data_IF_828421532945
#
_entry.id   IF_828421532945
#
_cell.length_a   1.000
_cell.length_b   1.000
_cell.length_c   1.000
_cell.angle_alpha   90.00
_cell.angle_beta   90.00
_cell.angle_gamma   90.00
#
_symmetry.space_group_name_H-M   'P 1'
#
loop_
_entity.id
_entity.type
_entity.pdbx_description
1 polymer ?
#
# COMPACT_ATOMS: atom_id res chain seq x y z
N UNK A 1 0.32 27.18 11.09
CA UNK A 1 -1.27 26.83 10.72
C UNK A 1 -1.26 25.25 10.75
N UNK A 2 -2.01 24.85 11.64
CA UNK A 2 -1.94 23.50 11.78
C UNK A 2 -2.83 22.18 10.61
N UNK A 3 -2.30 21.90 9.64
CA UNK A 3 -3.19 21.21 8.59
C UNK A 3 -3.93 20.06 9.46
N UNK A 4 -5.18 20.10 9.67
CA UNK A 4 -6.19 18.91 10.48
C UNK A 4 -5.89 17.88 9.35
N UNK A 5 -5.32 17.16 9.62
CA UNK A 5 -5.41 15.41 8.53
C UNK A 5 -6.61 14.90 9.33
N UNK A 6 -7.75 15.62 9.33
CA UNK A 6 -8.73 14.94 9.91
C UNK A 6 -9.82 14.08 9.27
N UNK A 7 -9.83 14.17 7.68
CA UNK A 7 -10.76 13.28 6.91
C UNK A 7 -10.23 12.86 5.97
N UNK A 8 -9.63 11.56 5.67
CA UNK A 8 -8.95 11.40 4.62
C UNK A 8 -9.35 11.23 3.44
N UNK A 9 -8.90 11.91 2.29
CA UNK A 9 -9.88 11.90 0.89
C UNK A 9 -10.03 10.68 0.24
N UNK A 10 -10.84 9.88 0.07
CA UNK A 10 -10.54 8.22 -0.39
C UNK A 10 -11.20 8.53 -1.85
N UNK A 11 -9.96 8.48 -3.04
CA UNK A 11 -9.71 8.52 -4.04
C UNK A 11 -9.69 6.77 -4.98
N UNK A 12 -10.70 6.60 -5.33
CA UNK A 12 -10.87 5.08 -6.05
C UNK A 12 -11.14 5.39 -6.92
N UNK A 13 -10.88 4.26 -8.12
CA UNK A 13 -11.26 4.27 -9.65
C UNK A 13 -12.69 4.18 -10.02
N UNK A 14 -12.99 4.87 -10.99
CA UNK A 14 -14.22 4.92 -12.08
C UNK A 14 -14.44 3.35 -12.66
N UNK A 15 -15.81 2.68 -11.78
CA UNK A 15 -15.86 1.72 -13.23
C UNK A 15 -17.03 1.83 -14.52
N UNK A 16 -16.86 1.06 -15.25
CA UNK A 16 -17.96 1.13 -16.44
C UNK A 16 -18.50 -0.10 -15.76
N UNK A 17 -20.01 0.25 -16.26
CA UNK A 17 -21.25 -0.87 -16.48
C UNK A 17 -21.26 -1.34 -17.79
N UNK A 18 -22.34 -1.34 -17.92
CA UNK A 18 -23.11 -2.26 -19.42
C UNK A 18 -23.70 -1.24 -19.85
N UNK A 19 -24.22 -0.10 -19.12
CA UNK A 19 -24.88 0.85 -19.78
C UNK A 19 -24.04 2.24 -19.38
N UNK A 20 -23.19 2.28 -18.99
CA UNK A 20 -22.22 3.33 -18.94
C UNK A 20 -20.70 3.21 -19.26
N UNK A 21 -20.38 3.56 -20.32
CA UNK A 21 -18.79 4.02 -20.91
C UNK A 21 -18.19 5.22 -19.86
N UNK A 22 -17.07 4.83 -19.27
CA UNK A 22 -16.20 5.62 -19.03
C UNK A 22 -15.67 6.91 -19.97
N UNK A 23 -15.14 7.96 -19.62
CA UNK A 23 -15.44 9.03 -20.37
C UNK A 23 -13.56 8.98 -20.42
N UNK A 24 -12.90 10.10 -21.25
CA UNK A 24 -11.50 10.08 -21.05
C UNK A 24 -10.58 10.36 -20.29
N UNK A 25 -11.55 11.21 -19.41
CA UNK A 25 -11.05 11.69 -18.34
C UNK A 25 -10.91 10.96 -16.86
N UNK A 26 -12.05 10.29 -16.74
CA UNK A 26 -12.00 8.66 -16.05
C UNK A 26 -11.31 7.74 -16.28
N UNK A 27 -11.03 7.32 -17.69
CA UNK A 27 -9.75 6.21 -17.51
C UNK A 27 -8.32 7.10 -17.58
N UNK A 28 -8.16 8.52 -17.94
CA UNK A 28 -6.94 8.93 -17.20
C UNK A 28 -6.95 8.96 -16.03
N UNK A 29 -7.47 9.32 -14.72
CA UNK A 29 -7.51 9.59 -13.68
C UNK A 29 -7.15 7.38 -12.84
N UNK A 30 -7.87 6.59 -13.92
CA UNK A 30 -8.11 5.32 -13.38
C UNK A 30 -6.14 5.05 -13.79
N UNK A 31 -5.94 5.37 -14.88
CA UNK A 31 -4.44 5.03 -15.31
C UNK A 31 -3.44 5.94 -14.22
N UNK A 32 -3.57 7.12 -14.04
CA UNK A 32 -2.87 7.74 -12.76
C UNK A 32 -2.98 6.55 -11.19
N UNK A 33 -4.41 5.92 -10.85
CA UNK A 33 -4.54 5.26 -9.71
C UNK A 33 -3.35 4.19 -10.43
N UNK A 34 -3.75 3.35 -11.04
CA UNK A 34 -3.15 1.95 -12.00
C UNK A 34 -1.49 2.11 -11.20
N UNK A 35 -0.93 3.59 -11.43
CA UNK A 35 0.81 3.57 -11.48
C UNK A 35 0.79 3.18 -10.16
N UNK A 36 0.23 3.90 -9.32
CA UNK A 36 0.04 3.79 -7.82
C UNK A 36 0.19 2.40 -6.93
N UNK A 37 -1.09 1.83 -7.71
CA UNK A 37 -1.10 0.45 -7.19
C UNK A 37 -0.50 -0.57 -7.87
N UNK A 38 -0.11 -0.71 -8.71
CA UNK A 38 0.93 -1.59 -9.01
C UNK A 38 2.53 -1.87 -9.04
N UNK A 39 3.30 -1.15 -7.72
CA UNK A 39 4.50 -1.67 -6.68
C UNK A 39 3.67 -2.31 -5.45
N UNK A 40 2.68 -1.54 -5.48
CA UNK A 40 1.81 -2.89 -4.37
C UNK A 40 1.52 -3.65 -4.45
N UNK A 41 0.73 -4.09 -5.36
CA UNK A 41 -0.18 -5.21 -6.28
C UNK A 41 0.88 -6.05 -6.52
N UNK A 42 2.86 -5.73 -7.06
CA UNK A 42 3.40 -6.72 -7.16
C UNK A 42 3.91 -7.15 -6.36
N UNK A 43 4.97 -6.19 -4.79
CA UNK A 43 5.66 -6.13 -4.06
C UNK A 43 4.76 -7.31 -3.09
N UNK A 44 3.31 -7.29 -3.10
CA UNK A 44 2.22 -8.19 -2.45
C UNK A 44 2.20 -10.02 -3.07
N UNK A 45 2.43 -9.70 -4.70
CA UNK A 45 2.42 -11.04 -5.37
C UNK A 45 3.32 -12.20 -4.54
N UNK A 46 4.80 -11.05 -4.91
CA UNK A 46 5.97 -11.39 -4.31
C UNK A 46 6.13 -12.09 -2.87
N UNK A 47 5.90 -11.55 -1.81
CA UNK A 47 5.34 -12.05 -0.88
C UNK A 47 4.61 -12.94 -0.10
N UNK A 48 3.42 -13.21 -1.32
CA UNK A 48 2.55 -14.42 -1.09
C UNK A 48 3.56 -15.24 -2.10
N UNK A 49 3.70 -15.53 -3.04
CA UNK A 49 4.53 -16.45 -3.76
C UNK A 49 5.93 -16.79 -2.67
N UNK A 50 6.53 -16.27 -1.90
CA UNK A 50 7.94 -16.89 -1.30
C UNK A 50 6.82 -16.72 -0.06
N UNK A 51 5.81 -17.07 0.34
CA UNK A 51 4.84 -17.61 1.72
C UNK A 51 5.43 -16.45 2.73
N UNK A 52 5.71 -15.45 2.86
CA UNK A 52 6.14 -14.70 3.77
C UNK A 52 5.51 -14.31 4.66
N UNK A 53 4.24 -14.58 4.23
CA UNK A 53 2.91 -13.67 5.34
C UNK A 53 2.52 -14.80 5.60
N UNK A 54 2.54 -16.14 5.27
CA UNK A 54 2.14 -17.37 6.03
C UNK A 54 3.33 -17.61 6.87
N UNK A 55 4.63 -17.37 6.79
CA UNK A 55 5.80 -17.57 7.86
C UNK A 55 5.37 -16.49 9.44
N UNK A 56 5.29 -15.28 8.75
CA UNK A 56 4.70 -13.88 9.34
C UNK A 56 3.05 -14.17 10.17
N UNK A 57 2.34 -15.33 9.88
CA UNK A 57 1.16 -15.29 10.42
C UNK A 57 1.27 -16.59 11.43
N UNK A 58 2.54 -17.56 11.18
CA UNK A 58 2.66 -18.42 12.06
C UNK A 58 2.85 -18.18 13.67
N UNK A 59 3.96 -17.15 13.08
CA UNK A 59 4.43 -16.25 14.78
C UNK A 59 4.65 -14.46 14.74
N UNK A 60 3.47 -13.68 15.10
CA UNK A 60 3.11 -12.62 14.66
C UNK A 60 3.96 -12.06 15.97
N UNK A 61 4.46 -12.91 17.25
CA UNK A 61 5.16 -12.18 18.04
C UNK A 61 6.70 -11.76 17.92
N UNK A 62 7.03 -13.05 16.89
CA UNK A 62 8.07 -12.72 16.76
C UNK A 62 8.51 -11.83 15.59
N UNK A 63 7.49 -11.96 14.21
CA UNK A 63 7.84 -10.88 13.63
C UNK A 63 7.58 -9.50 14.16
N UNK A 64 6.44 -8.82 14.73
CA UNK A 64 7.22 -7.54 15.66
C UNK A 64 7.88 -7.40 16.32
N UNK A 65 9.00 -8.37 16.95
CA UNK A 65 10.22 -8.16 17.63
C UNK A 65 11.12 -7.93 16.56
N UNK A 66 11.00 -8.60 15.71
CA UNK A 66 12.08 -8.38 14.44
C UNK A 66 11.96 -6.66 13.74
N UNK A 67 10.75 -6.55 13.57
CA UNK A 67 10.17 -4.92 13.51
C UNK A 67 10.50 -4.37 14.09
N UNK A 68 10.48 -3.96 14.93
CA UNK A 68 10.65 -3.45 16.33
C UNK A 68 11.80 -3.19 16.50
N UNK A 69 13.10 -4.33 16.12
CA UNK A 69 14.40 -4.50 16.37
C UNK A 69 14.84 -3.45 15.15
N UNK A 70 14.36 -3.77 13.78
CA UNK A 70 14.95 -2.64 12.85
C UNK A 70 14.63 -1.16 12.78
N UNK A 71 12.97 -1.22 13.14
CA UNK A 71 12.98 0.24 13.37
C UNK A 71 13.89 0.77 13.99
N UNK A 72 14.38 0.60 15.32
CA UNK A 72 15.04 0.90 16.57
C UNK A 72 16.09 1.39 15.73
N UNK A 73 17.02 0.02 15.12
CA UNK A 73 18.08 0.24 14.03
C UNK A 73 18.34 1.07 13.30
N UNK A 74 17.63 1.28 12.74
CA UNK A 74 16.97 2.30 11.14
C UNK A 74 17.03 3.90 11.72
N UNK A 75 16.27 4.12 12.81
CA UNK A 75 16.32 5.54 13.48
C UNK A 75 17.91 6.15 14.25
N UNK A 76 18.61 4.66 15.01
CA UNK A 76 19.87 5.01 14.73
C UNK A 76 20.87 5.42 13.67
N UNK A 77 20.12 4.54 12.59
CA UNK A 77 21.57 4.92 11.14
C UNK A 77 21.00 6.49 10.70
N UNK A 78 19.59 6.84 11.12
CA UNK A 78 19.49 8.18 10.46
C UNK A 78 19.64 9.37 11.53
N UNK A 79 19.78 9.01 12.89
CA UNK A 79 20.51 10.15 13.71
C UNK A 79 22.04 10.14 13.86
N UNK A 80 22.90 9.85 12.75
CA UNK A 80 24.03 9.62 12.53
C UNK A 80 24.26 10.47 11.59
#
# INVERSE_FOLDING_TARGET
MDNDIRDPVIVTGYTASRTHKLTAGQKEANRVLAVGRAPVEHGFAHLKNWRILTKLRTDPAHATQLLRALLVLTNLEVDR
#
